data_IF_290137493869
#
_entry.id   IF_290137493869
#
_cell.length_a   1.000
_cell.length_b   1.000
_cell.length_c   1.000
_cell.angle_alpha   90.00
_cell.angle_beta   90.00
_cell.angle_gamma   90.00
#
_symmetry.space_group_name_H-M   'P 1'
#
loop_
_entity.id
_entity.type
_entity.pdbx_description
1 polymer ?
#
# COMPACT_ATOMS: atom_id res chain seq x y z
N UNK A 1 -20.85 18.10 10.92
CA UNK A 1 -19.85 17.27 10.14
C UNK A 1 -19.30 17.85 9.21
N UNK A 2 -17.99 17.99 10.12
CA UNK A 2 -16.51 18.79 9.88
C UNK A 2 -16.45 18.65 8.53
N UNK A 3 -16.30 17.75 7.23
CA UNK A 3 -15.19 17.32 6.54
C UNK A 3 -16.23 17.21 4.75
N UNK A 4 -17.63 17.53 4.98
CA UNK A 4 -17.67 17.64 3.85
C UNK A 4 -17.42 17.86 2.83
N UNK A 5 -16.72 18.81 2.30
CA UNK A 5 -16.03 19.61 1.22
C UNK A 5 -14.49 19.15 1.25
N UNK A 6 -14.04 18.35 1.93
CA UNK A 6 -12.85 17.52 2.04
C UNK A 6 -12.07 16.52 0.97
N UNK A 7 -13.21 16.35 0.60
CA UNK A 7 -13.57 14.34 -0.16
C UNK A 7 -13.83 14.91 -1.38
N UNK A 8 -12.50 13.74 -2.17
CA UNK A 8 -13.18 14.06 -3.82
C UNK A 8 -13.16 12.46 -4.15
N UNK A 9 -14.48 11.95 -4.43
CA UNK A 9 -14.16 10.70 -5.11
C UNK A 9 -14.07 10.64 -6.24
N UNK A 10 -13.31 9.81 -6.47
CA UNK A 10 -13.20 9.42 -8.20
C UNK A 10 -13.69 8.02 -8.53
N UNK A 11 -14.30 7.51 -9.18
CA UNK A 11 -14.52 6.19 -9.75
C UNK A 11 -13.38 6.27 -11.03
N UNK A 12 -12.34 5.23 -11.24
CA UNK A 12 -11.67 5.04 -11.90
C UNK A 12 -10.65 3.52 -11.56
N UNK A 13 -9.36 3.80 -12.47
CA UNK A 13 -8.32 3.16 -12.30
C UNK A 13 -7.50 3.92 -11.34
N UNK A 14 -7.22 3.57 -9.67
CA UNK A 14 -6.20 4.15 -9.17
C UNK A 14 -4.88 3.93 -9.51
N UNK A 15 -4.50 3.27 -10.09
CA UNK A 15 -3.01 3.27 -10.69
C UNK A 15 -3.01 4.52 -12.24
N UNK A 16 -3.87 4.59 -12.34
CA UNK A 16 -3.82 6.06 -13.85
C UNK A 16 -4.48 7.29 -12.73
N UNK A 17 -4.95 7.41 -11.88
CA UNK A 17 -4.48 8.46 -10.66
C UNK A 17 -3.66 8.72 -10.02
N UNK A 18 -2.86 7.28 -9.51
CA UNK A 18 -1.71 7.64 -9.01
C UNK A 18 -0.59 8.56 -10.36
N UNK A 19 -0.83 8.02 -11.61
CA UNK A 19 -0.04 8.39 -12.92
C UNK A 19 -0.08 9.96 -12.63
N UNK A 20 -1.44 10.54 -12.83
CA UNK A 20 -1.57 12.18 -12.66
C UNK A 20 -1.36 12.59 -11.88
N UNK A 21 -1.22 12.53 -9.97
CA UNK A 21 -0.56 12.97 -9.27
C UNK A 21 0.99 12.87 -9.05
N UNK A 22 1.35 11.80 -9.68
CA UNK A 22 2.59 11.47 -9.55
C UNK A 22 4.25 12.61 -9.24
N UNK A 23 3.84 13.67 -10.08
CA UNK A 23 4.78 14.28 -10.04
C UNK A 23 4.57 15.76 -9.10
N UNK A 24 3.46 15.46 -8.17
CA UNK A 24 2.93 16.74 -7.45
C UNK A 24 3.61 16.03 -5.79
N UNK A 25 4.59 17.24 -5.47
CA UNK A 25 4.99 17.34 -3.99
C UNK A 25 4.16 17.42 -2.72
N UNK A 26 2.97 18.03 -3.17
CA UNK A 26 2.21 18.53 -1.88
C UNK A 26 0.86 17.35 -1.79
N UNK A 27 0.66 15.96 -2.82
CA UNK A 27 0.64 14.72 -2.36
C UNK A 27 1.42 13.54 -1.54
N UNK A 28 0.19 13.02 -0.85
CA UNK A 28 0.55 11.97 -0.23
C UNK A 28 0.18 11.19 -0.29
N UNK A 29 0.67 9.32 -1.19
CA UNK A 29 -0.45 8.47 -1.40
C UNK A 29 -0.07 7.22 -0.11
N UNK A 30 -1.86 7.11 -0.21
CA UNK A 30 -1.99 6.33 1.01
C UNK A 30 -2.77 4.78 0.19
N UNK A 31 -2.19 4.17 -0.18
CA UNK A 31 -1.92 2.48 -1.48
C UNK A 31 -2.35 1.56 -0.45
N UNK A 32 -3.26 0.82 -0.63
CA UNK A 32 -4.64 -0.71 -0.12
C UNK A 32 -5.02 -1.10 -1.01
N UNK A 33 -3.83 -1.79 -2.56
CA UNK A 33 -4.52 -2.80 -3.36
C UNK A 33 -4.47 -4.27 -2.49
N UNK A 34 -5.57 -4.72 -3.69
CA UNK A 34 -6.31 -5.97 -3.31
C UNK A 34 -5.05 -7.23 -3.46
N UNK A 35 -4.42 -7.80 -2.83
CA UNK A 35 -3.06 -8.97 -2.88
C UNK A 35 -4.10 -9.98 -3.45
N UNK A 36 -3.10 -10.97 -4.19
CA UNK A 36 -3.82 -11.98 -5.15
C UNK A 36 -2.69 -12.87 -4.75
N UNK A 37 -1.52 -12.75 -4.49
CA UNK A 37 -0.41 -13.53 -4.50
C UNK A 37 -0.18 -14.78 -3.46
N UNK A 38 -1.37 -15.04 -2.52
CA UNK A 38 -1.23 -16.54 -1.83
C UNK A 38 -1.88 -17.19 -3.02
N UNK A 39 -1.02 -18.79 -2.88
CA UNK A 39 -1.11 -19.85 -3.27
C UNK A 39 -2.87 -20.35 -2.95
N UNK A 40 -3.66 -19.93 -2.38
CA UNK A 40 -4.53 -20.23 -1.91
C UNK A 40 -5.73 -19.34 -2.54
N UNK A 41 -6.06 -20.01 -3.63
CA UNK A 41 -7.37 -19.81 -4.66
C UNK A 41 -8.75 -19.08 -3.81
N UNK A 42 -8.57 -18.36 -2.59
CA UNK A 42 -10.09 -17.98 -1.97
C UNK A 42 -10.42 -16.70 -2.22
N UNK A 43 -9.31 -15.82 -2.75
CA UNK A 43 -9.67 -14.75 -3.76
C UNK A 43 -9.90 -14.16 -5.12
N UNK A 44 -9.70 -15.44 -5.90
CA UNK A 44 -10.22 -15.45 -7.27
C UNK A 44 -11.31 -15.61 -7.77
N UNK A 45 -12.61 -15.20 -6.64
CA UNK A 45 -13.99 -15.32 -7.24
C UNK A 45 -14.69 -13.78 -6.28
N UNK A 46 -13.79 -13.04 -5.75
CA UNK A 46 -14.29 -11.96 -5.23
C UNK A 46 -14.31 -10.82 -6.09
N UNK A 47 -12.96 -10.40 -7.13
CA UNK A 47 -13.10 -9.15 -7.69
C UNK A 47 -12.89 -9.40 -9.07
N UNK A 48 -13.84 -8.56 -9.65
CA UNK A 48 -13.75 -8.46 -11.35
C UNK A 48 -12.15 -8.30 -12.19
N UNK A 49 -11.21 -7.31 -10.64
CA UNK A 49 -10.50 -6.62 -11.85
C UNK A 49 -9.40 -7.11 -10.54
N UNK A 50 -8.68 -8.43 -10.17
CA UNK A 50 -8.32 -9.24 -9.27
C UNK A 50 -6.50 -9.31 -9.42
N UNK A 51 -5.92 -8.61 -10.69
CA UNK A 51 -4.98 -8.56 -10.73
C UNK A 51 -4.38 -7.31 -11.26
N UNK A 52 -3.86 -6.91 -10.12
CA UNK A 52 -3.09 -6.09 -10.19
C UNK A 52 -1.50 -6.11 -10.38
N UNK A 53 -1.02 -5.29 -11.20
CA UNK A 53 0.26 -5.70 -11.49
C UNK A 53 1.15 -4.88 -10.65
N UNK A 54 1.37 -5.45 -9.24
CA UNK A 54 2.47 -4.68 -7.88
C UNK A 54 3.73 -4.68 -8.64
N UNK A 55 4.42 -4.89 -9.55
CA UNK A 55 5.57 -4.41 -9.79
C UNK A 55 5.54 -2.82 -10.92
N UNK A 56 4.12 -3.04 -11.73
CA UNK A 56 3.78 -1.58 -11.72
C UNK A 56 3.95 -0.64 -11.28
N UNK A 57 3.01 -0.90 -9.84
CA UNK A 57 2.64 -0.22 -9.17
C UNK A 57 3.76 0.25 -8.38
N UNK A 58 4.95 -0.60 -8.52
CA UNK A 58 5.82 -0.34 -7.25
C UNK A 58 6.96 0.53 -8.38
N UNK A 59 6.99 0.60 -9.64
CA UNK A 59 7.38 1.55 -10.39
C UNK A 59 7.30 2.71 -10.26
N UNK A 60 5.85 2.95 -9.98
CA UNK A 60 5.23 3.98 -10.20
C UNK A 60 5.13 4.87 -9.09
N UNK A 61 4.99 4.09 -7.96
CA UNK A 61 5.19 4.60 -6.35
C UNK A 61 6.54 5.21 -6.31
N UNK A 62 7.47 4.96 -6.98
CA UNK A 62 8.61 4.82 -7.24
C UNK A 62 9.54 6.78 -7.50
N UNK A 63 8.51 6.93 -8.73
CA UNK A 63 8.18 8.24 -9.45
C UNK A 63 7.75 9.25 -8.73
N UNK A 64 6.85 9.07 -7.83
CA UNK A 64 5.99 9.92 -6.45
C UNK A 64 7.14 11.08 -5.89
N UNK A 65 6.80 12.35 -6.48
CA UNK A 65 7.30 13.33 -6.30
C UNK A 65 7.23 13.83 -4.58
N UNK A 66 6.03 13.41 -3.86
CA UNK A 66 5.36 13.56 -2.14
C UNK A 66 5.90 11.81 -1.59
N UNK A 67 5.29 11.64 -0.36
CA UNK A 67 5.24 10.89 0.08
C UNK A 67 4.37 9.36 0.07
N UNK A 68 5.13 8.24 0.23
CA UNK A 68 3.49 7.22 -0.10
C UNK A 68 3.81 6.25 0.99
N UNK A 69 2.55 5.69 1.53
CA UNK A 69 2.86 4.27 2.39
C UNK A 69 1.70 3.33 1.60
N UNK A 70 2.09 2.10 1.38
CA UNK A 70 1.16 0.96 0.98
C UNK A 70 1.18 -0.31 2.27
N UNK A 71 -0.05 -0.50 2.07
CA UNK A 71 0.07 -2.02 3.04
C UNK A 71 0.03 -3.58 2.72
N UNK A 72 0.17 -3.69 3.01
CA UNK A 72 0.46 -5.40 2.05
C UNK A 72 0.05 -6.59 3.41
N UNK A 73 -0.40 -7.52 3.13
CA UNK A 73 -0.41 -8.64 4.42
C UNK A 73 1.69 -8.86 3.81
N UNK A 74 2.09 -9.87 4.88
CA UNK A 74 3.66 -9.94 5.09
C UNK A 74 3.65 -11.44 4.48
N UNK A 75 4.37 -11.31 3.39
CA UNK A 75 4.81 -11.86 2.32
C UNK A 75 6.60 -11.68 1.75
N UNK A 76 7.25 -13.06 1.60
CA UNK A 76 8.49 -12.64 1.55
C UNK A 76 8.79 -11.68 0.12
N UNK A 77 8.03 -12.45 -1.13
CA UNK A 77 8.13 -11.68 -2.49
C UNK A 77 7.55 -10.14 -2.07
N UNK A 78 6.88 -9.49 -1.55
CA UNK A 78 6.75 -8.41 -1.35
C UNK A 78 7.93 -7.48 -0.52
N UNK A 79 8.14 -8.22 0.44
CA UNK A 79 10.00 -7.54 0.78
C UNK A 79 10.73 -7.47 -0.18
N UNK A 80 10.97 -8.65 -1.12
CA UNK A 80 11.95 -8.69 -2.10
C UNK A 80 11.11 -7.74 -3.12
N UNK A 81 10.70 -6.81 -3.16
CA UNK A 81 10.36 -6.42 -4.26
C UNK A 81 10.30 -5.07 -3.95
N UNK A 82 9.79 -4.80 -2.42
CA UNK A 82 10.33 -3.46 -2.03
C UNK A 82 11.92 -3.32 -2.00
N UNK A 83 12.51 -4.04 -1.37
CA UNK A 83 14.19 -3.83 -1.51
C UNK A 83 14.59 -3.43 -3.08
N UNK A 84 14.01 -4.37 -3.94
CA UNK A 84 14.37 -3.82 -5.42
C UNK A 84 14.32 -2.31 -5.75
N UNK A 85 12.95 -1.75 -5.41
CA UNK A 85 12.43 -0.19 -5.81
C UNK A 85 13.33 0.69 -4.83
N UNK A 86 14.36 -0.35 -3.89
CA UNK A 86 14.76 0.97 -2.42
C UNK A 86 13.95 1.09 -1.34
N UNK A 87 12.82 0.30 -1.35
CA UNK A 87 11.82 0.90 -0.63
C UNK A 87 11.98 0.29 0.94
N UNK A 88 12.04 0.86 1.92
CA UNK A 88 11.80 0.94 3.48
C UNK A 88 10.49 0.32 3.91
N UNK A 89 10.74 -1.31 4.71
CA UNK A 89 9.61 -1.83 5.31
C UNK A 89 9.52 -1.77 6.75
N UNK A 90 8.73 -1.77 7.39
CA UNK A 90 7.82 -2.09 8.96
C UNK A 90 6.86 -3.05 9.11
N UNK A 91 6.88 -3.79 10.03
CA UNK A 91 5.97 -4.89 10.14
C UNK A 91 5.34 -4.24 11.28
N UNK A 92 4.02 -3.56 11.20
CA UNK A 92 2.87 -3.80 12.18
C UNK A 92 1.86 -4.88 12.86
N UNK A 93 1.75 -4.60 14.14
CA UNK A 93 1.19 -5.83 14.43
C UNK A 93 -0.43 -5.53 14.45
N UNK A 94 -1.43 -6.57 13.74
CA UNK A 94 -2.69 -6.28 13.43
C UNK A 94 -3.61 -7.22 14.64
N UNK A 95 -4.64 -6.92 14.89
CA UNK A 95 -5.74 -7.69 15.77
C UNK A 95 -6.79 -7.93 14.81
N UNK A 96 -6.79 -9.42 13.70
CA UNK A 96 -7.89 -9.54 13.17
C UNK A 96 -9.47 -10.08 13.72
N UNK A 97 -10.22 -10.03 13.11
CA UNK A 97 -11.91 -10.38 13.52
C UNK A 97 -11.83 -11.72 14.17
N UNK A 98 -10.80 -12.35 13.87
CA UNK A 98 -10.71 -13.84 14.14
C UNK A 98 -9.16 -14.36 14.94
N UNK A 99 -9.15 -12.87 16.01
CA UNK A 99 -8.01 -12.86 17.32
C UNK A 99 -6.93 -13.96 17.13
N UNK A 100 -6.30 -14.22 15.91
CA UNK A 100 -5.00 -14.54 15.00
C UNK A 100 -3.89 -13.53 15.18
N UNK A 101 -3.30 -13.89 15.72
CA UNK A 101 -1.93 -12.55 15.58
C UNK A 101 -1.59 -12.93 14.06
N UNK A 102 -1.65 -11.77 13.12
CA UNK A 102 -1.11 -11.37 12.31
C UNK A 102 -0.55 -9.91 11.90
N UNK A 103 0.14 -10.01 11.28
CA UNK A 103 1.32 -8.58 10.90
C UNK A 103 1.43 -8.30 9.39
N UNK A 104 1.04 -6.97 9.57
CA UNK A 104 1.03 -6.12 8.60
C UNK A 104 2.31 -5.74 7.89
N UNK A 105 2.88 -5.96 6.18
CA UNK A 105 3.90 -4.99 6.13
C UNK A 105 3.14 -3.40 5.53
N UNK A 106 3.95 -2.55 6.13
CA UNK A 106 4.02 -1.37 5.24
C UNK A 106 5.64 -1.40 5.04
N UNK A 107 5.20 -0.56 3.32
CA UNK A 107 6.04 -0.19 2.79
C UNK A 107 6.25 1.48 2.06
N UNK A 108 6.76 1.93 2.39
CA UNK A 108 7.17 3.28 2.10
C UNK A 108 8.63 3.60 1.66
N UNK A 109 8.58 5.57 1.41
CA UNK A 109 10.07 5.39 1.21
C UNK A 109 10.70 5.87 2.37
N UNK A 110 10.28 6.41 3.80
CA UNK A 110 11.14 6.69 4.97
C UNK A 110 9.75 5.82 5.94
N UNK A 111 10.28 4.77 6.90
CA UNK A 111 9.23 4.38 8.04
C UNK A 111 9.75 4.85 9.12
N UNK A 112 11.09 5.69 9.57
CA UNK A 112 11.43 5.78 10.88
C UNK A 112 10.74 6.84 11.74
N UNK A 113 9.47 6.69 11.24
CA UNK A 113 8.40 7.55 11.94
C UNK A 113 7.22 6.16 12.79
N UNK A 114 6.73 5.05 11.77
CA UNK A 114 6.44 3.73 12.72
C UNK A 114 7.26 3.42 13.70
N UNK A 115 8.90 3.35 13.33
CA UNK A 115 10.04 2.73 14.42
C UNK A 115 9.77 3.27 15.83
N UNK A 116 10.18 4.59 15.22
CA UNK A 116 10.18 5.40 17.05
C UNK A 116 8.53 5.61 17.85
N UNK A 117 7.18 5.41 17.00
CA UNK A 117 5.62 5.58 17.61
C UNK A 117 5.79 4.13 18.62
N UNK A 118 6.83 2.81 18.04
CA UNK A 118 6.47 1.84 19.00
C UNK A 118 7.99 2.13 20.10
N UNK A 119 8.68 2.57 20.34
CA UNK A 119 10.00 2.59 21.41
C UNK A 119 9.20 3.83 22.39
N UNK A 120 8.10 4.50 22.22
CA UNK A 120 7.33 5.35 23.38
C UNK A 120 6.28 4.27 24.00
#
# INVERSE_FOLDING_TARGET
MQHRGRLTFIEGDGVDVCRQYAADKTVVFFIDPPYTASTKRAGSRLYRYSEIDHQELFRIASTFAGDFLMTYDNAEELRALAANFGFDTELVAMKNTHHTAMTELLIGRNLDWVRRSRRA
#
